data_IF_405059278527
#
_entry.id   IF_405059278527
#
_cell.length_a   1.000
_cell.length_b   1.000
_cell.length_c   1.000
_cell.angle_alpha   90.00
_cell.angle_beta   90.00
_cell.angle_gamma   90.00
#
_symmetry.space_group_name_H-M   'P 1'
#
loop_
_entity.id
_entity.type
_entity.pdbx_description
1 polymer ?
#
# COMPACT_ATOMS: atom_id res chain seq x y z
N UNK A 1 -25.37 -12.76 20.70
CA UNK A 1 -26.42 -13.04 19.39
C UNK A 1 -25.44 -12.44 18.53
N UNK A 2 -24.75 -12.95 18.04
CA UNK A 2 -23.94 -12.76 16.78
C UNK A 2 -24.89 -12.21 15.32
N UNK A 3 -24.63 -11.42 15.16
CA UNK A 3 -25.34 -10.08 14.00
C UNK A 3 -24.55 -10.44 12.77
N UNK A 4 -24.94 -11.78 12.37
CA UNK A 4 -24.12 -12.07 10.96
C UNK A 4 -24.61 -11.84 10.13
N UNK A 5 -25.08 -10.85 9.51
CA UNK A 5 -25.60 -10.17 8.08
C UNK A 5 -24.32 -9.96 7.48
N UNK A 6 -23.77 -10.25 6.54
CA UNK A 6 -22.95 -10.78 5.37
C UNK A 6 -22.73 -9.03 5.08
N UNK A 7 -23.43 -8.12 4.67
CA UNK A 7 -22.97 -7.51 4.01
C UNK A 7 -22.63 -6.27 5.04
N UNK A 8 -22.70 -6.45 6.38
CA UNK A 8 -21.99 -5.45 8.07
C UNK A 8 -20.86 -6.01 8.03
N UNK A 9 -20.55 -7.13 7.33
CA UNK A 9 -18.62 -7.91 7.85
C UNK A 9 -17.86 -7.16 6.31
N UNK A 10 -18.33 -6.78 5.32
CA UNK A 10 -17.68 -6.24 4.38
C UNK A 10 -17.29 -5.05 4.40
N UNK A 11 -18.32 -3.95 4.43
CA UNK A 11 -18.72 -2.94 4.91
C UNK A 11 -17.34 -2.56 6.00
N UNK A 12 -17.56 -3.32 7.42
CA UNK A 12 -16.48 -2.94 7.84
C UNK A 12 -15.06 -3.44 7.75
N UNK A 13 -15.05 -4.42 7.23
CA UNK A 13 -13.47 -4.85 6.31
C UNK A 13 -13.04 -3.89 5.51
N UNK A 14 -13.95 -3.04 4.32
CA UNK A 14 -13.54 -2.58 3.78
C UNK A 14 -13.17 -0.86 4.30
N UNK A 15 -14.18 -0.70 5.43
CA UNK A 15 -13.64 0.43 6.37
C UNK A 15 -12.30 1.00 7.04
N UNK A 16 -12.06 -0.36 7.21
CA UNK A 16 -10.51 -1.14 8.48
C UNK A 16 -9.52 -0.95 7.40
N UNK A 17 -9.83 -1.70 6.25
CA UNK A 17 -8.72 -1.71 5.12
C UNK A 17 -8.75 0.51 4.52
N UNK A 18 -9.11 0.59 4.55
CA UNK A 18 -9.15 2.42 4.20
C UNK A 18 -8.75 3.26 5.10
N UNK A 19 -8.90 2.62 6.25
CA UNK A 19 -7.96 3.45 7.00
C UNK A 19 -6.56 3.20 7.74
N UNK A 20 -6.22 1.65 7.64
CA UNK A 20 -5.04 1.15 7.84
C UNK A 20 -4.13 1.91 6.36
N UNK A 21 -4.76 1.30 5.08
CA UNK A 21 -3.94 1.56 3.78
C UNK A 21 -4.15 3.19 3.44
N UNK A 22 -4.56 4.43 4.37
CA UNK A 22 -4.54 5.50 3.77
C UNK A 22 -4.85 6.51 4.92
N UNK A 23 -5.02 7.61 4.38
CA UNK A 23 -5.58 8.83 5.27
C UNK A 23 -6.59 9.30 5.05
N UNK A 24 -7.60 8.72 4.82
CA UNK A 24 -9.04 9.16 4.64
C UNK A 24 -9.89 8.69 6.12
N UNK A 25 -10.32 9.81 6.77
CA UNK A 25 -10.53 9.75 8.00
C UNK A 25 -12.18 9.00 8.05
N UNK A 26 -11.68 7.60 7.81
CA UNK A 26 -13.11 6.90 7.94
C UNK A 26 -13.36 6.79 9.21
N UNK A 27 -12.67 7.04 10.03
CA UNK A 27 -13.38 6.34 11.99
C UNK A 27 -12.97 5.24 11.77
N UNK A 28 -12.10 4.33 12.70
CA UNK A 28 -11.86 3.10 12.93
C UNK A 28 -12.62 2.81 13.96
N UNK A 29 -13.08 1.23 14.18
CA UNK A 29 -13.07 0.69 15.71
C UNK A 29 -12.61 -0.70 15.94
N UNK A 30 -12.23 -1.19 16.75
CA UNK A 30 -11.85 -2.30 16.89
C UNK A 30 -12.76 -3.40 15.41
N UNK A 31 -13.83 -3.40 15.83
CA UNK A 31 -14.83 -4.43 14.91
C UNK A 31 -14.71 -4.34 13.60
N UNK A 32 -13.40 -3.12 12.72
CA UNK A 32 -13.62 -2.85 12.00
C UNK A 32 -12.49 -3.47 11.58
N UNK A 33 -11.18 -3.45 12.15
CA UNK A 33 -9.76 -3.84 12.64
C UNK A 33 -10.06 -5.29 12.20
N UNK A 34 -10.63 -5.72 13.26
CA UNK A 34 -11.02 -7.31 13.28
C UNK A 34 -11.62 -7.57 12.03
N UNK A 35 -12.56 -6.81 11.52
CA UNK A 35 -12.82 -7.42 10.00
C UNK A 35 -11.93 -7.76 9.39
N UNK A 36 -10.99 -6.10 9.04
CA UNK A 36 -10.33 -6.60 7.95
C UNK A 36 -9.21 -7.30 7.44
N UNK A 37 -8.53 -7.60 9.26
CA UNK A 37 -7.50 -8.39 9.33
C UNK A 37 -8.18 -9.88 8.57
N UNK A 38 -9.62 -10.25 8.37
CA UNK A 38 -9.81 -11.83 8.21
C UNK A 38 -10.40 -11.98 6.68
N UNK A 39 -10.16 -10.40 5.54
CA UNK A 39 -10.85 -9.87 4.10
C UNK A 39 -9.49 -9.79 3.51
N UNK A 40 -9.09 -10.39 3.14
CA UNK A 40 -7.70 -10.41 2.07
C UNK A 40 -8.36 -9.57 0.73
N UNK A 41 -9.52 -9.91 0.27
CA UNK A 41 -9.98 -8.84 -0.61
C UNK A 41 -10.21 -7.44 -0.69
N UNK A 42 -10.33 -7.29 0.35
CA UNK A 42 -10.37 -5.70 1.16
C UNK A 42 -9.62 -4.58 0.57
N UNK A 43 -8.11 -5.54 0.25
CA UNK A 43 -6.95 -4.88 0.09
C UNK A 43 -7.26 -4.71 -1.33
N UNK A 44 -7.23 -5.69 -2.43
CA UNK A 44 -7.55 -5.26 -3.78
C UNK A 44 -8.77 -3.93 -3.71
N UNK A 45 -9.24 -4.27 -3.18
CA UNK A 45 -10.65 -3.38 -3.43
C UNK A 45 -10.24 -1.75 -2.83
N UNK A 46 -9.82 -1.66 -2.20
CA UNK A 46 -8.89 -0.37 -1.64
C UNK A 46 -7.45 0.12 -2.71
N UNK A 47 -7.35 -0.45 -3.05
CA UNK A 47 -6.52 -0.20 -4.77
C UNK A 47 -7.33 0.09 -5.59
N UNK A 48 -8.38 0.20 -5.75
CA UNK A 48 -9.78 0.77 -7.08
C UNK A 48 -9.70 2.06 -6.52
N UNK A 49 -9.77 2.50 -5.35
CA UNK A 49 -10.30 3.73 -4.37
C UNK A 49 -8.80 4.03 -4.53
N UNK A 50 -8.01 3.76 -4.39
CA UNK A 50 -6.58 4.77 -4.54
C UNK A 50 -6.58 4.88 -5.90
N UNK A 51 -6.41 4.21 -6.79
CA UNK A 51 -6.09 4.26 -8.42
C UNK A 51 -7.08 5.13 -8.66
N UNK A 52 -8.21 4.63 -8.65
CA UNK A 52 -9.38 6.14 -8.62
C UNK A 52 -9.22 7.55 -8.51
N UNK A 53 -8.67 7.63 -7.36
CA UNK A 53 -8.59 9.29 -6.95
C UNK A 53 -7.38 9.49 -7.20
N UNK A 54 -6.22 8.85 -7.60
CA UNK A 54 -4.83 9.37 -7.92
C UNK A 54 -4.99 9.23 -9.50
N UNK A 55 -5.38 8.00 -10.06
CA UNK A 55 -5.36 8.58 -11.80
C UNK A 55 -6.50 9.70 -12.14
N UNK A 56 -7.58 10.06 -11.61
CA UNK A 56 -8.03 11.46 -11.81
C UNK A 56 -7.08 12.74 -12.13
N UNK A 57 -5.88 12.29 -11.51
CA UNK A 57 -5.12 13.45 -12.15
C UNK A 57 -4.93 13.98 -13.77
N UNK A 58 -5.04 12.37 -14.09
CA UNK A 58 -5.10 11.86 -15.34
C UNK A 58 -5.80 12.81 -16.41
N UNK A 59 -6.82 13.39 -16.08
CA UNK A 59 -7.84 14.25 -16.74
C UNK A 59 -7.26 16.02 -16.44
N UNK A 60 -6.35 16.21 -15.64
CA UNK A 60 -5.50 18.01 -15.79
C UNK A 60 -5.48 18.05 -16.96
N UNK A 61 -5.64 19.73 -17.38
CA UNK A 61 -5.10 19.78 -19.00
C UNK A 61 -3.30 20.07 -18.66
N UNK A 62 -2.80 19.94 -18.08
CA UNK A 62 -1.11 19.92 -18.12
C UNK A 62 -0.02 18.89 -18.40
N UNK A 63 0.90 19.35 -18.52
CA UNK A 63 2.12 18.85 -19.32
C UNK A 63 2.26 17.71 -18.66
N UNK A 64 2.71 16.37 -19.29
CA UNK A 64 3.27 14.83 -18.76
C UNK A 64 4.06 15.01 -17.22
N UNK A 65 5.22 16.02 -17.32
CA UNK A 65 6.36 16.09 -15.80
C UNK A 65 5.30 16.27 -14.91
N UNK A 66 4.05 17.76 -15.08
CA UNK A 66 3.35 17.71 -13.97
C UNK A 66 2.07 17.06 -13.87
N UNK A 67 1.58 16.13 -14.48
CA UNK A 67 0.74 14.64 -13.82
C UNK A 67 1.43 14.15 -13.21
N UNK A 68 2.78 13.51 -13.77
CA UNK A 68 3.70 13.01 -13.04
C UNK A 68 4.27 13.31 -11.52
N UNK A 69 4.09 14.40 -11.13
CA UNK A 69 3.99 15.01 -9.91
C UNK A 69 3.10 14.97 -9.46
N UNK A 70 1.88 15.54 -9.67
CA UNK A 70 0.37 15.82 -9.10
C UNK A 70 0.11 14.28 -8.66
N UNK A 71 0.60 13.36 -9.75
CA UNK A 71 0.15 12.09 -9.36
C UNK A 71 1.18 10.94 -7.74
N UNK A 72 2.24 11.53 -8.05
CA UNK A 72 3.40 10.97 -6.63
C UNK A 72 2.73 11.84 -5.61
N UNK A 73 2.44 13.12 -5.34
CA UNK A 73 1.89 14.58 -4.23
C UNK A 73 0.29 13.38 -3.96
N UNK A 74 0.22 13.20 -4.59
CA UNK A 74 -1.61 12.57 -4.65
C UNK A 74 -1.63 11.09 -3.66
N UNK A 75 -0.54 10.39 -4.26
CA UNK A 75 -0.34 9.07 -3.66
C UNK A 75 0.42 9.12 -2.46
N UNK A 76 0.89 10.13 -2.09
CA UNK A 76 1.40 10.34 -0.84
C UNK A 76 0.68 11.09 0.10
N UNK A 77 -0.25 12.37 -0.53
CA UNK A 77 -0.82 12.37 0.47
C UNK A 77 -2.45 11.48 0.86
N UNK A 78 -2.42 10.61 -0.20
CA UNK A 78 -3.44 10.02 0.22
C UNK A 78 -2.86 8.47 0.82
N UNK A 79 -1.72 8.01 0.56
CA UNK A 79 -1.66 6.74 1.61
C UNK A 79 -0.39 7.43 2.70
N UNK A 80 -0.05 8.43 2.72
CA UNK A 80 0.98 8.64 3.72
C UNK A 80 1.90 8.12 3.78
N UNK A 81 3.01 8.10 4.60
CA UNK A 81 4.59 7.96 4.41
C UNK A 81 4.47 6.27 4.99
N UNK A 82 3.55 5.59 5.03
CA UNK A 82 4.01 4.08 6.02
C UNK A 82 4.56 3.28 5.00
N UNK A 83 4.13 3.26 3.70
CA UNK A 83 4.86 2.79 2.26
C UNK A 83 6.26 2.94 1.84
N UNK A 84 6.68 4.44 2.01
CA UNK A 84 8.34 4.64 1.92
C UNK A 84 8.60 4.19 3.23
N UNK A 85 8.35 5.05 4.59
CA UNK A 85 9.05 4.59 5.13
C UNK A 85 9.44 2.98 5.91
N UNK A 86 8.76 1.93 5.55
CA UNK A 86 8.81 0.59 5.20
C UNK A 86 10.20 -0.33 4.04
N UNK A 87 9.54 1.22 2.84
CA UNK A 87 10.90 0.28 2.10
C UNK A 87 11.89 1.15 1.93
N UNK A 88 12.81 2.42 3.02
CA UNK A 88 13.23 2.95 3.44
C UNK A 88 13.72 1.99 4.41
N UNK A 89 13.58 1.21 5.46
CA UNK A 89 13.73 0.14 6.22
C UNK A 89 14.17 -0.78 5.53
N UNK A 90 13.80 -1.46 4.44
CA UNK A 90 13.91 -2.85 3.58
C UNK A 90 15.53 -2.53 2.95
N UNK A 91 15.46 -0.77 2.66
CA UNK A 91 16.89 -0.55 2.04
C UNK A 91 18.02 -0.66 2.94
N UNK A 92 17.79 -0.26 4.27
CA UNK A 92 18.85 -0.28 5.20
C UNK A 92 18.98 -1.77 5.65
N UNK A 93 17.75 -2.28 5.84
CA UNK A 93 18.70 -3.62 6.20
C UNK A 93 19.04 -4.60 5.19
N UNK A 94 18.60 -4.24 3.53
CA UNK A 94 19.83 -5.33 2.71
C UNK A 94 20.85 -4.63 2.67
N UNK A 95 21.28 -3.37 3.15
CA UNK A 95 22.50 -2.60 2.92
C UNK A 95 23.66 -3.01 4.13
N UNK A 96 23.02 -3.53 5.23
CA UNK A 96 23.39 -4.10 6.24
C UNK A 96 24.55 -5.62 6.04
N UNK A 97 25.65 -5.28 6.56
CA UNK A 97 26.18 -7.40 5.88
C UNK A 97 26.67 -7.59 7.83
N UNK A 98 26.08 -8.49 7.70
CA UNK A 98 25.66 -9.22 9.54
C UNK A 98 24.66 -10.48 9.48
N UNK A 99 24.44 -10.67 10.79
CA UNK A 99 23.75 -11.71 11.04
C UNK A 99 22.17 -11.04 10.61
N UNK A 100 21.16 -12.43 11.30
CA UNK A 100 20.03 -12.19 11.21
C UNK A 100 19.61 -11.08 12.43
N UNK A 101 20.41 -11.27 13.63
CA UNK A 101 20.23 -10.07 14.72
C UNK A 101 20.33 -8.64 14.17
N UNK A 102 21.14 -8.12 13.82
CA UNK A 102 22.02 -7.22 13.43
C UNK A 102 21.13 -6.39 12.24
N UNK A 103 20.40 -7.28 11.10
CA UNK A 103 19.44 -6.89 10.21
C UNK A 103 18.51 -6.58 11.04
N UNK A 104 17.34 -7.18 12.05
CA UNK A 104 16.72 -7.43 12.90
C UNK A 104 16.36 -6.04 13.88
N UNK A 105 17.90 -5.19 14.16
CA UNK A 105 18.41 -4.48 15.02
C UNK A 105 17.95 -3.08 14.01
N UNK A 106 18.43 -3.25 13.01
CA UNK A 106 18.42 -1.88 11.86
C UNK A 106 17.05 -1.85 11.11
N UNK A 107 16.06 -2.63 11.72
CA UNK A 107 14.78 -2.91 10.96
C UNK A 107 13.74 -2.15 12.45
N UNK A 108 14.36 -1.81 13.64
CA UNK A 108 13.73 -1.03 14.41
C UNK A 108 14.36 0.13 14.70
N UNK A 109 15.63 0.24 13.98
CA UNK A 109 16.32 1.70 14.33
C UNK A 109 15.39 2.84 13.63
N UNK A 110 14.85 3.95 13.96
CA UNK A 110 14.08 5.45 13.80
C UNK A 110 15.07 6.30 12.22
N UNK A 111 16.60 5.86 12.48
CA UNK A 111 17.48 6.64 11.44
C UNK A 111 17.41 5.82 10.06
N UNK A 112 17.05 6.52 9.13
CA UNK A 112 17.07 6.21 7.53
C UNK A 112 18.79 6.55 7.39
N UNK A 113 19.01 5.33 7.19
CA UNK A 113 20.57 5.34 6.70
C UNK A 113 20.44 4.98 4.99
N UNK A 114 21.88 5.14 4.57
CA UNK A 114 22.24 5.52 3.03
C UNK A 114 21.35 4.43 2.24
N UNK A 115 21.16 3.22 2.62
CA UNK A 115 20.46 1.72 1.99
C UNK A 115 19.00 2.24 1.97
N UNK A 116 18.37 2.68 2.77
CA UNK A 116 16.93 3.52 2.85
C UNK A 116 16.77 4.67 2.11
N UNK A 117 17.52 5.95 1.61
CA UNK A 117 17.55 6.39 1.02
C UNK A 117 18.04 6.13 -0.43
N UNK A 118 18.96 5.37 -0.74
CA UNK A 118 19.08 5.13 -1.97
C UNK A 118 17.63 4.27 -2.66
N UNK A 119 17.06 3.04 -1.81
CA UNK A 119 16.03 2.11 -2.29
C UNK A 119 15.05 2.98 -2.91
N UNK A 120 14.86 3.94 -1.56
CA UNK A 120 13.79 5.01 -1.79
C UNK A 120 13.54 6.17 -2.66
N UNK A 121 14.96 6.43 -3.10
CA UNK A 121 14.76 7.17 -4.17
C UNK A 121 14.88 6.66 -5.71
N UNK A 122 15.79 5.35 -5.55
CA UNK A 122 15.50 4.38 -6.71
C UNK A 122 14.00 4.40 -7.72
N UNK A 123 12.96 3.50 -6.28
CA UNK A 123 11.75 3.51 -6.25
C UNK A 123 11.07 4.25 -6.78
N UNK A 124 11.32 5.60 -6.36
CA UNK A 124 10.03 6.73 -6.68
C UNK A 124 11.08 7.45 -8.21
N UNK A 125 12.08 7.54 -8.67
CA UNK A 125 12.56 7.63 -9.87
C UNK A 125 11.99 6.17 -10.74
N UNK A 126 12.11 5.50 -10.66
CA UNK A 126 11.15 3.71 -11.46
C UNK A 126 10.25 4.60 -12.07
N UNK A 127 9.25 4.47 -10.24
CA UNK A 127 7.68 4.89 -10.52
C UNK A 127 7.47 6.33 -11.97
N UNK A 128 8.10 7.60 -11.18
CA UNK A 128 7.92 8.76 -11.90
C UNK A 128 8.13 8.30 -13.24
N UNK A 129 9.54 7.58 -13.43
CA UNK A 129 9.80 7.14 -15.15
C UNK A 129 8.95 6.60 -16.10
N UNK A 130 8.31 5.49 -14.92
CA UNK A 130 7.23 4.30 -15.63
C UNK A 130 5.88 5.53 -15.58
N UNK A 131 5.27 6.34 -14.71
CA UNK A 131 4.41 6.90 -15.34
C UNK A 131 4.43 7.63 -16.15
N UNK A 132 5.60 8.46 -16.29
CA UNK A 132 5.62 9.33 -17.32
C UNK A 132 5.93 8.73 -18.98
N UNK A 133 6.01 7.64 -19.09
CA UNK A 133 5.83 6.83 -20.42
C UNK A 133 4.94 6.71 -20.70
N UNK A 134 3.33 7.29 -20.31
CA UNK A 134 1.96 6.88 -20.18
C UNK A 134 1.03 7.91 -20.17
N UNK A 135 1.56 9.06 -19.51
CA UNK A 135 1.35 9.94 -19.29
C UNK A 135 0.60 10.80 -20.33
N UNK A 136 0.95 10.83 -21.49
CA UNK A 136 0.81 11.39 -22.56
C UNK A 136 0.00 10.37 -24.08
N UNK A 137 -0.75 9.24 -23.35
CA UNK A 137 -1.16 8.31 -24.42
C UNK A 137 -2.56 8.52 -24.09
N UNK A 138 -3.15 9.15 -23.86
CA UNK A 138 -4.82 9.11 -23.63
C UNK A 138 -4.87 9.45 -21.84
N UNK A 139 -5.76 10.21 -21.48
CA UNK A 139 -5.88 10.27 -20.13
C UNK A 139 -7.23 9.12 -19.65
N UNK A 140 -7.96 8.67 -20.38
CA UNK A 140 -8.75 7.31 -19.88
C UNK A 140 -7.66 6.23 -19.98
N UNK A 141 -6.75 6.11 -21.33
CA UNK A 141 -5.54 4.92 -20.93
C UNK A 141 -4.62 4.66 -19.59
N UNK A 142 -4.04 5.78 -19.33
CA UNK A 142 -3.04 6.33 -17.75
C UNK A 142 -3.87 6.23 -16.54
N UNK A 143 -5.21 6.51 -16.74
CA UNK A 143 -6.22 6.62 -15.80
C UNK A 143 -5.96 4.69 -15.15
N UNK A 144 -6.68 3.93 -16.59
CA UNK A 144 -6.69 2.55 -16.52
C UNK A 144 -5.52 2.05 -15.84
N UNK A 145 -4.18 2.46 -16.18
CA UNK A 145 -3.59 1.90 -16.02
C UNK A 145 -2.48 2.19 -14.31
N UNK A 146 -3.36 3.13 -14.16
CA UNK A 146 -3.02 3.66 -12.43
C UNK A 146 -3.40 2.60 -11.77
N UNK A 147 -4.71 2.72 -11.85
CA UNK A 147 -5.79 1.71 -11.67
C UNK A 147 -5.39 0.33 -11.25
N UNK A 148 -4.94 -0.18 -12.40
CA UNK A 148 -4.65 -1.83 -12.57
C UNK A 148 -3.22 -1.75 -11.77
N UNK A 149 -2.26 -0.46 -11.66
CA UNK A 149 -0.76 -0.72 -11.12
C UNK A 149 -1.71 -0.29 -9.17
N UNK A 150 -2.30 0.24 -9.28
CA UNK A 150 -2.66 0.09 -7.75
C UNK A 150 -3.22 -1.19 -6.96
N UNK A 151 -4.39 -1.74 -8.18
CA UNK A 151 -4.75 -2.90 -7.40
C UNK A 151 -3.66 -4.17 -7.31
N UNK A 152 -2.86 -3.79 -8.21
CA UNK A 152 -1.95 -5.11 -8.56
C UNK A 152 -0.83 -4.83 -7.13
N UNK A 153 -0.59 -3.97 -6.85
CA UNK A 153 0.19 -3.33 -5.86
C UNK A 153 -0.76 -3.90 -4.58
N UNK A 154 -2.14 -3.58 -4.28
CA UNK A 154 -2.58 -4.34 -2.86
C UNK A 154 -2.88 -5.76 -2.99
N UNK A 155 -3.19 -6.28 -4.39
CA UNK A 155 -2.61 -7.73 -4.18
C UNK A 155 -1.84 -8.28 -3.68
N UNK A 156 -0.46 -7.84 -4.44
CA UNK A 156 0.68 -8.31 -4.07
C UNK A 156 0.80 -7.91 -2.71
N UNK A 157 0.44 -6.86 -1.77
CA UNK A 157 -0.04 -6.94 -0.44
C UNK A 157 -0.35 -8.04 0.29
N UNK A 158 -1.62 -8.36 -0.04
CA UNK A 158 -2.38 -9.66 0.13
C UNK A 158 -2.40 -10.70 0.02
N UNK A 159 -1.05 -10.98 -0.69
CA UNK A 159 -0.97 -12.65 -1.11
C UNK A 159 0.08 -12.76 -0.25
N UNK A 160 1.26 -11.88 0.23
CA UNK A 160 2.54 -11.65 0.90
C UNK A 160 1.77 -11.92 2.55
N UNK A 161 0.56 -10.97 2.84
CA UNK A 161 -0.36 -11.46 4.20
C UNK A 161 -0.63 -12.62 4.19
N UNK A 162 -1.65 -13.36 3.31
CA UNK A 162 -1.58 -14.54 3.07
C UNK A 162 -0.85 -15.66 3.49
N UNK A 163 0.18 -15.34 2.47
CA UNK A 163 1.49 -17.14 2.52
C UNK A 163 2.85 -16.39 3.21
N UNK A 164 2.71 -15.20 3.76
CA UNK A 164 3.89 -14.90 4.13
C UNK A 164 4.01 -15.43 5.57
N UNK A 165 5.20 -15.14 6.43
CA UNK A 165 5.54 -15.65 7.59
C UNK A 165 5.79 -14.35 8.32
N UNK A 166 5.37 -13.73 9.57
CA UNK A 166 6.37 -12.85 10.39
C UNK A 166 7.36 -13.33 10.81
N UNK A 167 8.26 -11.77 10.38
CA UNK A 167 9.67 -12.06 10.94
C UNK A 167 9.43 -11.44 12.45
N UNK A 168 8.89 -10.25 12.71
CA UNK A 168 8.71 -10.08 14.38
C UNK A 168 7.26 -9.81 14.49
N UNK A 169 6.59 -9.74 16.15
CA UNK A 169 5.65 -9.17 16.39
C UNK A 169 5.57 -7.27 15.89
N UNK A 170 4.27 -7.40 15.57
CA UNK A 170 3.48 -5.58 15.11
C UNK A 170 2.71 -6.00 14.28
N UNK A 171 2.47 -4.61 13.71
CA UNK A 171 1.06 -4.61 12.47
C UNK A 171 1.25 -5.95 11.66
N UNK A 172 2.25 -5.99 10.86
CA UNK A 172 2.22 -6.92 10.09
C UNK A 172 1.80 -8.16 10.44
N UNK A 173 2.40 -8.56 11.54
CA UNK A 173 2.02 -9.96 11.82
C UNK A 173 0.89 -10.12 12.22
N UNK A 174 0.43 -9.31 13.00
CA UNK A 174 -1.54 -9.33 12.77
C UNK A 174 -2.26 -9.31 11.72
N UNK A 175 -1.65 -8.86 10.83
CA UNK A 175 -1.87 -9.25 9.28
C UNK A 175 -1.83 -10.92 8.71
N UNK A 176 -0.53 -11.34 8.88
CA UNK A 176 -0.01 -11.79 8.19
C UNK A 176 -0.57 -13.34 8.75
N UNK A 177 -1.18 -13.45 10.30
CA UNK A 177 -1.83 -14.54 10.98
C UNK A 177 -3.28 -14.67 10.86
N UNK A 178 -3.76 -13.64 10.12
CA UNK A 178 -5.37 -13.03 10.53
C UNK A 178 -6.09 -13.67 8.83
N UNK A 179 -5.28 -13.18 7.93
CA UNK A 179 -6.11 -13.01 6.72
C UNK A 179 -6.42 -14.72 6.04
N UNK A 180 -6.98 -15.92 5.58
CA UNK A 180 -7.28 -16.43 5.50
C UNK A 180 -7.61 -15.92 3.90
N UNK A 181 -6.40 -17.36 2.57
CA UNK A 181 -6.52 -17.42 1.38
C UNK A 181 -7.91 -17.65 0.73
N UNK A 182 -8.93 -18.62 1.64
CA UNK A 182 -10.30 -18.44 1.10
C UNK A 182 -11.06 -17.47 1.43
N UNK A 183 -10.44 -16.56 2.20
CA UNK A 183 -11.61 -15.27 1.82
C UNK A 183 -11.69 -14.39 0.15
N UNK A 184 -10.59 -14.81 -1.05
CA UNK A 184 -10.59 -14.67 -2.08
C UNK A 184 -11.79 -15.53 -2.75
N UNK A 185 -12.51 -16.74 -2.40
CA UNK A 185 -13.43 -17.79 -2.46
C UNK A 185 -14.83 -17.48 -2.54
#
# INVERSE_FOLDING_TARGET
MSDSTPGVGIGRAIRGAIGFLTRIPVGGSEADWNAFRRAAYSLPVVGYLVGGLVGGVFFLPVQPPTLVAAYLVGLYLLTGVTHADGLADLGDAVAVHGDADRTRAVLKDSATGVGGALLLGVTLLVVALGVLSFAGIGSWRAFRLVVAAEVGAKLGMALVACYGRPAHDGLGSQLVGGLDHRSFA
#
